data_IF_094975261589
#
_entry.id   IF_094975261589
#
_cell.length_a   1.000
_cell.length_b   1.000
_cell.length_c   1.000
_cell.angle_alpha   90.00
_cell.angle_beta   90.00
_cell.angle_gamma   90.00
#
_symmetry.space_group_name_H-M   'P 1'
#
loop_
_entity.id
_entity.type
_entity.pdbx_description
1 polymer ?
#
# COMPACT_ATOMS: atom_id res chain seq x y z
N UNK A 1 14.28 -0.62 -6.94
CA UNK A 1 12.40 -0.15 -6.91
C UNK A 1 11.96 -1.43 -7.22
N UNK A 2 10.84 -1.65 -6.29
CA UNK A 2 9.87 -2.88 -6.91
C UNK A 2 9.74 -3.55 -7.63
N UNK A 3 9.43 -4.37 -8.06
CA UNK A 3 9.03 -5.11 -9.46
C UNK A 3 7.84 -4.85 -9.99
N UNK A 4 6.72 -4.13 -9.96
CA UNK A 4 5.87 -3.48 -10.27
C UNK A 4 4.86 -2.25 -9.42
N UNK A 5 4.01 -1.97 -10.08
CA UNK A 5 3.12 -1.15 -9.58
C UNK A 5 2.29 -0.71 -8.70
N UNK A 6 1.97 0.52 -8.36
CA UNK A 6 0.48 0.42 -7.19
C UNK A 6 -0.68 -0.04 -7.40
N UNK A 7 -0.83 -0.03 -9.27
CA UNK A 7 -2.18 -0.41 -9.14
C UNK A 7 -2.52 -1.71 -9.31
N UNK A 8 -1.88 -2.63 -9.03
CA UNK A 8 -2.37 -4.20 -8.86
C UNK A 8 -3.12 -4.66 -7.66
N UNK A 9 -2.97 -3.33 -6.39
CA UNK A 9 -3.46 -3.51 -5.02
C UNK A 9 -4.81 -3.62 -4.98
N UNK A 10 -5.45 -2.61 -5.30
CA UNK A 10 -6.91 -2.24 -4.87
C UNK A 10 -7.79 -3.99 -5.46
N UNK A 11 -8.71 -3.83 -4.62
CA UNK A 11 -9.74 -5.10 -4.36
C UNK A 11 -8.85 -5.86 -3.91
N UNK A 12 -8.08 -5.97 -3.65
CA UNK A 12 -7.17 -7.12 -2.54
C UNK A 12 -7.29 -6.93 -1.24
N UNK A 13 -7.64 -7.92 -0.64
CA UNK A 13 -7.56 -7.87 1.16
C UNK A 13 -6.45 -7.45 1.60
N UNK A 14 -6.40 -6.85 2.54
CA UNK A 14 -4.94 -5.93 3.10
C UNK A 14 -4.09 -7.16 3.54
N UNK A 15 -4.70 -8.43 4.03
CA UNK A 15 -3.30 -9.17 4.33
C UNK A 15 -2.85 -9.99 2.89
N UNK A 16 -3.93 -9.86 1.88
CA UNK A 16 -3.06 -10.64 0.42
C UNK A 16 -2.52 -9.29 0.23
N UNK A 17 -2.97 -8.46 -0.05
CA UNK A 17 -2.13 -7.13 -0.89
C UNK A 17 -0.31 -6.82 0.43
N UNK A 18 -0.51 -7.23 1.38
CA UNK A 18 0.94 -7.08 2.16
C UNK A 18 1.51 -8.06 1.91
N UNK A 19 1.25 -9.85 1.44
CA UNK A 19 1.87 -10.93 0.99
C UNK A 19 2.23 -10.10 -0.31
N UNK A 20 1.61 -9.47 -1.60
CA UNK A 20 2.50 -9.34 -2.82
C UNK A 20 3.49 -8.14 -2.63
N UNK A 21 3.02 -7.28 -1.72
CA UNK A 21 4.23 -6.20 -1.69
C UNK A 21 5.20 -7.20 -0.99
N UNK A 22 5.37 -7.73 -0.26
CA UNK A 22 6.86 -8.55 -0.09
C UNK A 22 7.31 -9.29 -0.91
N UNK A 23 6.29 -9.93 -1.58
CA UNK A 23 7.10 -10.82 -2.94
C UNK A 23 7.54 -9.76 -4.17
N UNK A 24 6.77 -8.46 -3.73
CA UNK A 24 7.25 -7.44 -5.22
C UNK A 24 8.54 -6.26 -4.71
N UNK A 25 9.11 -6.93 -3.39
CA UNK A 25 10.29 -6.30 -2.60
C UNK A 25 9.77 -4.73 -2.06
N UNK A 26 8.62 -4.57 -1.97
CA UNK A 26 8.16 -3.36 -1.35
C UNK A 26 8.74 -3.16 0.06
N UNK A 27 9.76 -2.44 0.59
CA UNK A 27 10.18 -2.62 1.99
C UNK A 27 9.47 -2.19 3.30
N UNK A 28 8.40 -1.55 3.58
CA UNK A 28 7.47 -0.98 4.05
C UNK A 28 6.13 -0.81 3.29
N UNK A 29 5.31 -1.10 3.92
CA UNK A 29 3.70 -1.02 3.87
C UNK A 29 2.65 -0.40 4.86
N UNK A 30 2.88 1.01 4.68
CA UNK A 30 2.31 1.97 5.39
C UNK A 30 0.22 1.31 5.48
N UNK A 31 -0.66 0.99 6.18
CA UNK A 31 -1.89 0.93 5.75
C UNK A 31 -2.68 1.95 6.37
N UNK A 32 -3.46 2.84 5.69
CA UNK A 32 -4.55 3.98 6.00
C UNK A 32 -5.62 3.62 6.15
N UNK A 33 -6.70 4.03 7.08
CA UNK A 33 -7.95 4.34 7.54
C UNK A 33 -8.50 4.96 6.16
N UNK A 34 -9.68 5.65 5.70
CA UNK A 34 -10.10 6.53 5.01
C UNK A 34 -10.70 7.81 6.33
N UNK A 35 -9.99 8.86 5.63
CA UNK A 35 -9.75 9.75 6.50
C UNK A 35 -8.53 10.17 7.46
N UNK A 36 -7.76 9.41 7.27
CA UNK A 36 -6.39 9.41 8.26
C UNK A 36 -5.74 10.79 7.86
N UNK A 37 -6.08 11.75 8.55
CA UNK A 37 -4.55 12.69 8.36
C UNK A 37 -3.01 12.10 8.51
N UNK A 38 -2.34 12.38 7.87
CA UNK A 38 -0.68 11.84 7.53
C UNK A 38 -0.01 13.24 7.02
N UNK A 39 1.16 12.89 7.73
CA UNK A 39 2.56 14.08 6.79
C UNK A 39 2.52 13.28 5.71
N UNK A 40 2.85 13.69 4.12
CA UNK A 40 3.50 13.37 3.60
C UNK A 40 4.79 12.89 3.24
N UNK A 41 5.64 12.65 4.20
CA UNK A 41 6.87 12.76 4.02
C UNK A 41 6.86 11.46 2.99
N UNK A 42 8.03 11.79 1.94
CA UNK A 42 8.24 11.04 1.01
C UNK A 42 9.11 10.11 1.35
N UNK A 43 8.79 8.67 1.41
CA UNK A 43 10.05 7.59 1.71
C UNK A 43 10.13 6.14 0.74
N UNK A 44 11.28 6.71 -0.35
CA UNK A 44 11.28 5.64 -1.28
C UNK A 44 11.32 4.32 -0.91
N UNK A 45 10.60 3.96 -1.64
CA UNK A 45 10.27 2.43 -1.77
C UNK A 45 8.97 1.84 -0.02
N UNK A 46 8.53 3.02 0.05
CA UNK A 46 7.30 2.73 1.09
C UNK A 46 5.92 2.76 -0.22
N UNK A 47 5.53 1.65 0.27
CA UNK A 47 4.22 1.15 0.04
C UNK A 47 3.05 2.07 0.67
N UNK A 48 1.95 2.79 0.17
CA UNK A 48 0.73 3.19 1.01
C UNK A 48 -0.42 2.49 0.41
N UNK A 49 -1.05 2.26 1.47
CA UNK A 49 -3.21 1.02 0.96
C UNK A 49 -3.52 2.19 1.97
N UNK A 50 -4.33 2.77 1.17
CA UNK A 50 -5.98 2.84 1.49
C UNK A 50 -6.21 1.82 1.85
N UNK A 51 -7.20 1.18 2.57
CA UNK A 51 -8.17 0.07 2.70
C UNK A 51 -9.58 0.73 3.85
N UNK A 52 -10.36 -0.02 3.25
CA UNK A 52 -11.95 0.42 3.77
C UNK A 52 -12.35 -0.83 3.51
N UNK A 53 -12.85 -1.55 5.45
CA UNK A 53 -13.75 -2.48 5.23
C UNK A 53 -12.76 -3.77 5.24
N UNK A 54 -11.42 -3.78 5.38
CA UNK A 54 -9.93 -4.46 4.82
C UNK A 54 -9.81 -4.82 3.78
N UNK A 55 -10.38 -4.16 2.81
CA UNK A 55 -10.20 -4.15 0.96
C UNK A 55 -9.09 -2.96 0.94
N UNK A 56 -8.42 -3.28 -0.05
CA UNK A 56 -8.00 -1.83 -0.60
C UNK A 56 -8.62 -1.66 -1.65
N UNK A 57 -8.67 0.29 -1.33
CA UNK A 57 -9.21 1.50 -2.28
C UNK A 57 -8.55 1.43 -3.12
N UNK A 58 -7.05 2.06 -2.49
CA UNK A 58 -5.96 2.79 -3.63
C UNK A 58 -4.90 2.17 -3.11
N UNK A 59 -3.54 1.89 -3.83
CA UNK A 59 -2.28 1.58 -3.53
C UNK A 59 -1.41 3.16 -4.15
N UNK A 60 -0.60 3.84 -3.34
CA UNK A 60 0.51 4.62 -3.88
C UNK A 60 1.62 4.36 -3.43
N UNK A 61 2.63 5.29 -4.23
CA UNK A 61 4.06 5.27 -3.72
C UNK A 61 4.50 6.48 -2.90
N UNK A 62 4.56 6.48 -1.32
CA UNK A 62 5.30 7.86 -1.04
C UNK A 62 6.27 7.36 -0.17
#
# INVERSE_FOLDING_TARGET
MPSGGTDDFPGLPVGAARRLADERGWRVVRVLAPGAMMTMDHREGRLNLLVRDGVVERGWEG
#
